data_IF_643982754603
#
_entry.id   IF_643982754603
#
_cell.length_a   1.000
_cell.length_b   1.000
_cell.length_c   1.000
_cell.angle_alpha   90.00
_cell.angle_beta   90.00
_cell.angle_gamma   90.00
#
_symmetry.space_group_name_H-M   'P 1'
#
loop_
_entity.id
_entity.type
_entity.pdbx_description
1 polymer ?
#
# COMPACT_ATOMS: atom_id res chain seq x y z
N UNK A 1 7.70 -12.29 -22.65
CA UNK A 1 7.52 -11.10 -21.10
C UNK A 1 6.67 -10.41 -21.39
N UNK A 2 5.55 -9.80 -20.86
CA UNK A 2 5.01 -8.92 -21.25
C UNK A 2 5.77 -7.48 -20.70
N UNK A 3 5.80 -6.28 -21.74
CA UNK A 3 6.41 -4.73 -21.45
C UNK A 3 6.55 -4.47 -19.65
N UNK A 4 4.54 -5.12 -19.10
CA UNK A 4 4.80 -4.97 -17.83
C UNK A 4 4.97 -5.45 -16.92
N UNK A 5 5.57 -7.07 -16.92
CA UNK A 5 6.48 -7.69 -16.41
C UNK A 5 8.14 -7.12 -16.36
N UNK A 6 8.28 -6.87 -17.61
CA UNK A 6 10.10 -6.36 -17.75
C UNK A 6 10.05 -4.98 -17.19
N UNK A 7 9.13 -3.57 -16.70
CA UNK A 7 9.30 -2.42 -16.48
C UNK A 7 9.01 -2.87 -14.61
N UNK A 8 8.42 -3.99 -14.20
CA UNK A 8 8.04 -4.50 -12.91
C UNK A 8 9.17 -5.26 -12.39
N UNK A 9 9.94 -5.68 -12.93
CA UNK A 9 11.53 -6.46 -12.72
C UNK A 9 12.70 -5.64 -12.91
N UNK A 10 12.56 -4.28 -13.77
CA UNK A 10 13.40 -3.70 -13.53
C UNK A 10 13.20 -2.20 -12.21
N UNK A 11 12.20 -1.81 -12.10
CA UNK A 11 12.03 -1.34 -10.96
C UNK A 11 12.46 -2.14 -9.61
N UNK A 12 12.24 -3.03 -9.45
CA UNK A 12 12.05 -4.60 -8.63
C UNK A 12 13.81 -4.26 -7.88
N UNK A 13 14.97 -4.39 -9.47
CA UNK A 13 15.90 -3.81 -9.35
C UNK A 13 16.65 -3.09 -9.07
N UNK A 14 16.44 -2.15 -9.09
CA UNK A 14 16.19 -0.80 -8.75
C UNK A 14 16.47 -0.34 -6.99
N UNK A 15 14.88 -0.98 -7.06
CA UNK A 15 15.02 -1.15 -5.22
C UNK A 15 15.72 -2.19 -4.50
N UNK A 16 16.44 -3.19 -4.76
CA UNK A 16 17.53 -3.93 -4.79
C UNK A 16 18.47 -3.31 -4.22
N UNK A 17 18.99 -2.56 -4.77
CA UNK A 17 20.40 -1.51 -5.19
C UNK A 17 20.18 -0.52 -3.94
N UNK A 18 19.17 0.40 -4.03
CA UNK A 18 18.93 1.35 -3.56
C UNK A 18 17.58 1.73 -2.03
N UNK A 19 18.34 0.36 -1.30
CA UNK A 19 18.06 -0.08 0.12
C UNK A 19 16.37 -0.27 -0.20
N UNK A 20 15.31 0.81 0.17
CA UNK A 20 13.98 0.65 0.33
C UNK A 20 13.66 1.82 -0.68
N UNK A 21 14.28 2.73 -1.20
CA UNK A 21 13.34 3.52 -2.02
C UNK A 21 13.94 4.08 -3.61
N UNK A 22 13.29 4.13 -4.26
CA UNK A 22 13.82 4.84 -5.49
C UNK A 22 13.16 5.77 -5.86
N UNK A 23 13.48 7.06 -6.89
CA UNK A 23 13.05 7.72 -7.57
C UNK A 23 13.33 7.71 -8.97
N UNK A 24 12.14 8.17 -9.47
CA UNK A 24 12.34 7.79 -11.24
C UNK A 24 11.37 8.83 -11.34
N UNK A 25 11.56 9.02 -13.00
CA UNK A 25 10.48 10.18 -13.63
C UNK A 25 10.12 9.26 -14.84
N UNK A 26 8.93 9.62 -14.59
CA UNK A 26 7.74 8.64 -15.51
C UNK A 26 8.09 8.73 -16.81
N UNK A 27 8.47 9.77 -17.57
CA UNK A 27 8.68 9.97 -19.05
C UNK A 27 9.72 9.50 -19.38
N UNK A 28 11.59 9.42 -18.41
CA UNK A 28 12.70 9.07 -18.76
C UNK A 28 12.32 7.67 -18.73
N UNK A 29 11.26 6.58 -17.75
CA UNK A 29 10.75 5.23 -17.85
C UNK A 29 10.30 5.12 -19.09
N UNK A 30 9.22 5.59 -19.45
CA UNK A 30 8.63 5.67 -20.52
C UNK A 30 9.24 5.49 -22.23
N UNK A 31 10.17 6.48 -22.19
CA UNK A 31 11.53 6.51 -23.28
C UNK A 31 12.37 5.55 -23.35
N UNK A 32 13.04 5.30 -22.24
CA UNK A 32 13.92 4.19 -21.66
C UNK A 32 12.78 2.79 -22.33
N UNK A 33 11.44 2.68 -22.27
CA UNK A 33 10.94 1.45 -22.52
C UNK A 33 10.04 1.28 -23.91
N UNK A 34 10.17 2.63 -24.38
CA UNK A 34 9.69 2.70 -25.76
C UNK A 34 7.94 2.71 -25.65
N UNK A 35 7.64 2.96 -24.15
CA UNK A 35 5.91 2.54 -24.56
C UNK A 35 5.55 4.19 -24.10
N UNK A 36 4.71 4.85 -23.67
CA UNK A 36 3.51 5.59 -23.15
C UNK A 36 3.86 5.60 -22.17
N UNK A 37 3.42 7.16 -21.21
CA UNK A 37 3.97 7.11 -19.76
C UNK A 37 2.43 6.62 -19.08
N UNK A 38 1.55 6.58 -19.86
CA UNK A 38 0.07 5.94 -19.21
C UNK A 38 0.37 4.23 -19.32
N UNK A 39 1.40 3.83 -19.85
CA UNK A 39 1.71 2.27 -19.52
C UNK A 39 2.78 2.35 -18.43
N UNK A 40 3.58 3.09 -18.06
CA UNK A 40 4.76 3.35 -16.46
C UNK A 40 3.02 3.49 -15.37
N UNK A 41 2.46 4.08 -15.56
CA UNK A 41 1.18 4.66 -14.72
C UNK A 41 0.12 2.90 -14.25
N UNK A 42 -0.03 2.30 -15.22
CA UNK A 42 -0.64 1.09 -15.29
C UNK A 42 0.46 0.10 -14.53
N UNK A 43 1.63 -0.21 -14.55
CA UNK A 43 2.34 -0.32 -14.29
C UNK A 43 2.66 -0.67 -12.57
N UNK A 44 2.66 1.03 -12.33
CA UNK A 44 2.76 1.49 -10.80
C UNK A 44 1.45 0.92 -9.69
N UNK A 45 -0.09 1.37 -10.92
CA UNK A 45 -1.27 1.10 -10.44
C UNK A 45 -1.36 -0.27 -9.78
N UNK A 46 -0.81 -1.21 -10.90
CA UNK A 46 -1.28 -2.49 -10.12
C UNK A 46 0.06 -3.47 -9.64
N UNK A 47 1.20 -3.18 -9.88
CA UNK A 47 2.39 -3.90 -9.35
C UNK A 47 3.18 -3.98 -8.21
N UNK A 48 2.53 -2.39 -8.02
CA UNK A 48 3.01 -1.12 -6.78
C UNK A 48 2.20 -0.64 -5.80
N UNK A 49 1.14 -1.86 -5.60
CA UNK A 49 0.53 -1.46 -4.43
C UNK A 49 0.42 -1.59 -3.02
N UNK A 50 0.25 -1.21 -2.37
CA UNK A 50 -0.07 -1.27 -0.88
C UNK A 50 0.28 -3.14 -0.63
N UNK A 51 -0.93 -3.52 -1.09
CA UNK A 51 -0.85 -4.89 -1.02
C UNK A 51 0.21 -5.81 -1.04
N UNK A 52 1.04 -5.03 -1.76
CA UNK A 52 2.75 -5.98 -2.58
C UNK A 52 3.34 -4.98 -1.38
N UNK A 53 3.28 -4.31 -0.84
CA UNK A 53 4.00 -3.88 0.08
C UNK A 53 4.89 -2.40 -0.24
N UNK A 54 4.43 -1.86 -1.13
CA UNK A 54 4.96 -0.35 -1.73
C UNK A 54 4.06 0.87 -1.36
N UNK A 55 4.52 2.07 -1.13
CA UNK A 55 3.77 3.02 -1.54
C UNK A 55 4.31 4.03 -2.20
N UNK A 56 3.66 4.50 -3.28
CA UNK A 56 4.18 5.83 -4.50
C UNK A 56 3.62 6.58 -3.85
N UNK A 57 4.66 7.91 -4.23
CA UNK A 57 4.32 8.91 -4.15
C UNK A 57 4.90 10.26 -5.15
N UNK A 58 3.91 10.54 -5.55
CA UNK A 58 4.04 11.59 -6.90
C UNK A 58 4.36 13.08 -6.63
N UNK A 59 5.13 13.65 -7.19
CA UNK A 59 5.78 14.89 -6.68
C UNK A 59 5.36 15.54 -8.11
N UNK A 60 4.81 16.84 -8.22
CA UNK A 60 4.72 17.59 -9.64
C UNK A 60 5.76 18.86 -9.13
N UNK A 61 5.87 19.38 -10.42
CA UNK A 61 6.91 20.53 -10.27
C UNK A 61 8.59 19.81 -11.05
N UNK A 62 9.13 20.66 -11.39
CA UNK A 62 10.84 20.33 -11.80
C UNK A 62 10.56 19.02 -12.49
N UNK A 63 9.61 18.61 -13.65
CA UNK A 63 9.60 17.54 -14.49
C UNK A 63 8.78 16.23 -14.30
N UNK A 64 8.50 15.84 -12.76
CA UNK A 64 7.71 15.52 -12.27
C UNK A 64 7.93 14.24 -12.00
N UNK A 65 8.16 13.73 -10.62
CA UNK A 65 9.34 12.50 -10.55
C UNK A 65 8.11 12.07 -9.54
N UNK A 66 8.16 10.36 -9.52
CA UNK A 66 8.15 9.25 -8.55
C UNK A 66 8.57 8.59 -7.65
N UNK A 67 7.81 8.71 -6.59
CA UNK A 67 8.94 7.60 -5.46
C UNK A 67 8.47 7.14 -4.59
N UNK A 68 9.35 5.26 -5.10
CA UNK A 68 8.45 4.02 -4.95
C UNK A 68 8.75 3.71 -3.11
N UNK A 69 8.17 3.70 -2.48
CA UNK A 69 9.04 2.93 -1.11
C UNK A 69 8.26 2.04 -0.78
N UNK A 70 9.43 1.03 -0.24
CA UNK A 70 9.11 -0.08 0.22
C UNK A 70 9.07 -0.43 1.60
N UNK A 71 7.82 -0.86 1.90
CA UNK A 71 7.67 -0.47 3.42
C UNK A 71 7.71 -2.18 4.32
N UNK A 72 7.96 -2.99 3.07
CA UNK A 72 7.77 -4.62 3.93
C UNK A 72 8.92 -5.29 4.07
N UNK A 73 9.67 -5.08 4.64
CA UNK A 73 11.43 -5.22 4.67
C UNK A 73 12.01 -6.40 5.91
N UNK A 74 11.29 -5.96 7.00
CA UNK A 74 11.44 -6.36 8.48
C UNK A 74 10.77 -7.22 8.70
N UNK A 75 11.25 -8.39 9.73
CA UNK A 75 10.43 -9.34 10.40
C UNK A 75 9.33 -8.62 10.98
N UNK A 76 8.28 -9.06 11.47
CA UNK A 76 6.99 -8.53 11.75
C UNK A 76 6.33 -7.82 10.98
N UNK A 77 7.04 -6.86 9.64
CA UNK A 77 6.29 -6.57 8.65
C UNK A 77 5.56 -7.32 7.64
N UNK A 78 5.92 -8.97 8.06
CA UNK A 78 5.59 -9.91 6.80
C UNK A 78 4.34 -9.95 7.64
N UNK A 79 4.04 -10.01 8.63
CA UNK A 79 2.35 -10.18 9.09
C UNK A 79 1.10 -9.03 8.54
N UNK A 80 2.32 -8.16 8.93
CA UNK A 80 0.97 -6.59 8.10
C UNK A 80 1.30 -6.69 7.01
N UNK A 81 1.98 -7.51 5.60
CA UNK A 81 1.88 -7.36 4.47
C UNK A 81 1.04 -9.05 3.91
N UNK A 82 0.95 -9.55 4.94
CA UNK A 82 -0.07 -10.68 5.10
C UNK A 82 -1.57 -10.23 5.13
N UNK A 83 -1.86 -9.33 5.89
CA UNK A 83 -3.22 -9.18 6.40
C UNK A 83 -3.39 -7.92 5.51
N UNK A 84 -2.57 -7.39 4.45
CA UNK A 84 -2.96 -6.88 3.73
C UNK A 84 -3.59 -7.25 2.59
N UNK A 85 -2.62 -7.97 2.32
CA UNK A 85 -3.64 -9.52 1.13
C UNK A 85 -4.67 -10.09 1.51
N UNK A 86 -4.86 -9.92 2.66
CA UNK A 86 -6.40 -11.01 3.09
C UNK A 86 -7.30 -9.83 3.17
N UNK A 87 -7.42 -8.35 3.24
CA UNK A 87 -7.96 -7.77 3.07
C UNK A 87 -9.27 -7.49 1.81
N UNK A 88 -8.12 -8.05 1.00
CA UNK A 88 -9.28 -7.79 -0.42
C UNK A 88 -9.83 -6.38 -1.04
N UNK A 89 -11.00 -6.67 -1.73
CA UNK A 89 -11.43 -5.40 -2.41
C UNK A 89 -12.79 -4.91 -1.10
N UNK A 90 -13.45 -5.52 -0.18
CA UNK A 90 -13.76 -5.66 0.82
C UNK A 90 -13.99 -6.35 2.21
N UNK A 91 -14.58 -5.64 3.16
CA UNK A 91 -14.10 -6.57 4.41
C UNK A 91 -15.09 -5.66 5.44
N UNK A 92 -15.82 -6.58 6.07
CA UNK A 92 -16.83 -5.84 7.03
C UNK A 92 -16.12 -5.74 8.63
N UNK A 93 -17.19 -4.83 9.35
CA UNK A 93 -16.33 -4.40 9.81
C UNK A 93 -16.04 -5.21 11.40
N UNK A 94 -16.63 -6.44 11.75
CA UNK A 94 -16.39 -8.12 12.39
C UNK A 94 -14.83 -8.28 11.56
N UNK A 95 -14.56 -8.50 10.97
CA UNK A 95 -13.08 -9.11 10.00
C UNK A 95 -12.19 -7.96 10.49
N UNK A 96 -12.22 -6.77 10.22
CA UNK A 96 -11.75 -5.34 10.53
C UNK A 96 -10.97 -5.69 12.41
N UNK A 97 -12.04 -5.51 12.99
CA UNK A 97 -11.50 -6.14 14.57
C UNK A 97 -10.96 -7.19 14.66
N UNK A 98 -11.08 -8.42 14.06
CA UNK A 98 -10.44 -9.65 14.05
C UNK A 98 -8.79 -9.36 13.69
N UNK A 99 -8.99 -8.55 12.29
CA UNK A 99 -7.53 -8.60 11.97
C UNK A 99 -6.87 -7.73 13.00
N UNK A 100 -7.35 -6.63 12.89
CA UNK A 100 -6.42 -5.88 14.10
C UNK A 100 -6.33 -6.18 15.84
N UNK A 101 -6.88 -7.10 16.23
CA UNK A 101 -7.02 -7.63 17.42
C UNK A 101 -5.62 -8.51 17.36
N UNK A 102 -5.78 -9.14 16.39
CA UNK A 102 -4.71 -10.55 16.18
C UNK A 102 -2.90 -9.51 15.71
N UNK A 103 -3.05 -8.73 14.95
CA UNK A 103 -1.93 -7.81 14.77
C UNK A 103 -1.71 -7.36 16.46
N UNK A 104 -2.29 -6.63 17.04
CA UNK A 104 -2.31 -6.54 18.54
C UNK A 104 -1.17 -7.59 18.98
N UNK A 105 -2.12 -8.83 19.16
CA UNK A 105 -1.67 -9.79 19.93
C UNK A 105 -0.18 -10.57 19.73
N UNK A 106 0.10 -9.90 18.73
CA UNK A 106 1.29 -10.43 17.94
C UNK A 106 2.53 -9.31 17.71
N UNK A 107 2.24 -8.39 18.49
CA UNK A 107 3.39 -7.16 18.50
C UNK A 107 3.33 -6.69 17.10
N UNK A 108 2.46 -6.45 16.24
CA UNK A 108 2.59 -6.42 14.91
C UNK A 108 2.07 -4.90 14.60
N UNK A 109 0.99 -4.27 15.92
CA UNK A 109 0.41 -2.82 15.72
C UNK A 109 0.39 -2.92 17.23
N UNK A 110 0.37 -1.74 17.52
CA UNK A 110 0.24 -1.05 18.94
C UNK A 110 -1.05 -0.88 18.78
N UNK A 111 -1.74 -0.94 20.23
CA UNK A 111 -3.22 -1.00 20.61
C UNK A 111 -3.66 0.69 20.47
N UNK A 112 -3.14 1.69 20.28
CA UNK A 112 -3.20 2.98 20.08
C UNK A 112 -3.63 3.09 18.88
N UNK A 113 -2.67 2.77 18.23
CA UNK A 113 -3.18 2.64 16.41
C UNK A 113 -3.92 1.88 15.81
N UNK A 114 -4.32 0.65 16.63
CA UNK A 114 -5.56 -0.58 16.60
C UNK A 114 -6.71 0.46 16.73
N UNK A 115 -6.69 0.95 18.16
CA UNK A 115 -7.91 1.80 18.77
C UNK A 115 -8.29 2.93 17.24
N UNK A 116 -7.01 3.55 16.65
CA UNK A 116 -7.73 4.58 15.46
C UNK A 116 -8.18 3.91 14.34
N UNK A 117 -7.74 3.00 13.85
CA UNK A 117 -8.27 2.61 12.90
C UNK A 117 -9.09 1.70 13.26
N UNK A 118 -9.91 1.04 14.30
CA UNK A 118 -11.17 0.67 14.41
C UNK A 118 -12.48 1.49 14.52
N UNK A 119 -12.04 2.59 14.92
CA UNK A 119 -12.82 3.98 15.04
C UNK A 119 -12.90 4.75 13.61
N UNK A 120 -12.42 4.43 12.75
CA UNK A 120 -12.65 4.78 11.09
C UNK A 120 -12.86 3.94 10.40
N UNK A 121 -13.12 2.75 10.74
CA UNK A 121 -14.03 1.91 9.81
C UNK A 121 -15.16 1.28 10.50
N UNK A 122 -15.53 1.62 11.99
CA UNK A 122 -17.00 1.36 12.41
C UNK A 122 -18.29 1.98 11.40
N UNK A 123 -19.32 1.01 12.23
CA UNK A 123 -20.34 1.39 11.85
C UNK A 123 -20.53 2.80 12.09
N UNK A 124 -20.19 3.32 13.11
CA UNK A 124 -20.89 4.48 13.53
C UNK A 124 -19.78 5.68 12.32
N UNK A 125 -18.78 5.54 12.20
CA UNK A 125 -17.79 6.26 11.45
C UNK A 125 -18.27 6.50 9.68
N UNK A 126 -19.01 5.26 9.46
CA UNK A 126 -19.33 4.59 7.98
C UNK A 126 -20.93 5.06 8.55
N UNK A 127 -21.53 5.90 8.82
CA UNK A 127 -23.14 6.01 8.75
C UNK A 127 -23.76 6.96 7.78
N UNK A 128 -23.27 6.72 7.17
CA UNK A 128 -24.22 7.48 5.69
C UNK A 128 -25.13 6.75 5.01
N UNK A 129 -25.74 7.23 4.44
CA UNK A 129 -26.79 6.37 3.64
C UNK A 129 -26.63 5.86 2.45
N UNK A 130 -25.34 4.85 2.29
CA UNK A 130 -24.91 3.57 1.47
C UNK A 130 -25.56 2.63 1.88
N UNK A 131 -25.91 1.46 0.19
CA UNK A 131 -25.48 0.26 0.69
C UNK A 131 -24.55 0.13 1.13
N UNK A 132 -24.46 -1.27 2.39
CA UNK A 132 -23.68 -2.05 3.11
C UNK A 132 -22.17 -2.00 2.35
N UNK A 133 -22.56 -3.13 1.29
CA UNK A 133 -21.17 -3.48 0.29
C UNK A 133 -20.77 -2.16 -0.13
N UNK A 134 -20.95 -1.63 -0.22
CA UNK A 134 -19.77 0.46 -0.75
C UNK A 134 -19.55 0.19 0.63
N UNK A 135 -19.80 0.56 1.76
CA UNK A 135 -19.53 0.29 3.12
C UNK A 135 -18.20 -0.20 3.37
N UNK A 136 -18.34 -2.00 3.06
CA UNK A 136 -17.01 -3.20 3.02
C UNK A 136 -16.47 -2.56 2.06
N UNK A 137 -16.00 -2.01 1.05
CA UNK A 137 -15.36 -1.75 -0.07
C UNK A 137 -14.88 -0.31 0.42
N UNK A 138 -15.31 0.47 1.27
CA UNK A 138 -14.50 2.03 2.02
C UNK A 138 -13.74 1.30 3.17
N UNK A 139 -14.31 0.52 4.17
CA UNK A 139 -13.66 -0.22 4.96
C UNK A 139 -12.62 -0.79 4.31
N UNK A 140 -12.18 -1.84 3.38
CA UNK A 140 -11.45 -1.95 2.70
C UNK A 140 -10.15 -1.20 2.42
N UNK A 141 -10.11 -0.38 1.81
CA UNK A 141 -9.63 1.10 1.06
C UNK A 141 -8.50 1.55 2.59
N UNK A 142 -9.46 2.21 3.74
CA UNK A 142 -9.39 2.52 5.21
C UNK A 142 -8.29 1.72 5.40
N UNK A 143 -8.61 0.31 5.90
CA UNK A 143 -7.77 -0.85 6.49
C UNK A 143 -6.24 -0.83 5.94
N UNK A 144 -6.36 -0.38 4.31
CA UNK A 144 -5.48 -1.02 3.33
C UNK A 144 -4.45 0.69 3.59
N UNK A 145 -4.60 2.03 3.62
CA UNK A 145 -4.10 3.05 3.57
C UNK A 145 -3.45 2.91 4.99
N UNK A 146 -4.32 2.72 6.03
CA UNK A 146 -4.02 2.77 7.74
C UNK A 146 -2.61 2.30 7.66
N UNK A 147 -2.70 0.85 7.15
CA UNK A 147 -2.20 -0.38 8.05
C UNK A 147 -1.02 0.00 6.78
N UNK A 148 -0.96 0.44 6.18
CA UNK A 148 0.24 0.80 4.94
C UNK A 148 1.07 2.06 5.51
N UNK A 149 0.01 2.75 6.26
CA UNK A 149 0.57 4.09 6.71
C UNK A 149 1.82 3.80 8.04
N UNK A 150 1.38 2.87 8.83
CA UNK A 150 1.68 2.32 10.26
C UNK A 150 3.05 1.44 10.04
N UNK A 151 3.29 0.82 8.62
CA UNK A 151 4.29 -0.06 8.22
C UNK A 151 5.45 1.07 7.69
N UNK A 152 4.93 1.92 6.87
CA UNK A 152 5.94 3.09 6.87
C UNK A 152 6.45 3.66 7.74
N UNK A 153 5.67 4.13 8.88
CA UNK A 153 6.48 4.78 10.18
C UNK A 153 6.97 3.68 10.92
N UNK A 154 7.00 2.38 11.22
CA UNK A 154 7.86 1.70 11.67
C UNK A 154 8.94 1.32 10.99
N UNK A 155 8.79 1.64 9.89
CA UNK A 155 10.35 1.09 8.58
C UNK A 155 10.89 2.24 8.92
N UNK A 156 10.57 3.89 8.75
CA UNK A 156 11.48 5.06 9.60
C UNK A 156 11.65 5.08 10.42
N UNK A 157 11.43 4.48 11.65
CA UNK A 157 12.12 4.54 13.23
C UNK A 157 13.31 3.85 13.01
N UNK A 158 13.71 3.19 12.43
CA UNK A 158 14.48 2.36 12.17
C UNK A 158 16.17 2.57 10.90
#
# INVERSE_FOLDING_TARGET
MRLSDTIEDFIKMLLSQEEREVELKRNELAEYFGCAPSQINYVLATRFTPDHGYVIESRRGGGGYIRIVRVMEQPGQSLLQMVLQRIGESITEAECVRLLQQLTERQALQEEAAALIRAAVSAQALSVPIPDAMKNVQRARTMKCMLTAVARQQAERK
#
